data_IF_374848928050
#
_entry.id   IF_374848928050
#
_cell.length_a   1.000
_cell.length_b   1.000
_cell.length_c   1.000
_cell.angle_alpha   90.00
_cell.angle_beta   90.00
_cell.angle_gamma   90.00
#
_symmetry.space_group_name_H-M   'P 1'
#
loop_
_entity.id
_entity.type
_entity.pdbx_description
1 polymer ?
#
# COMPACT_ATOMS: atom_id res chain seq x y z
N UNK A 1 -24.55 5.71 -1.59
CA UNK A 1 -23.38 6.91 -0.17
C UNK A 1 -22.09 4.91 0.58
N UNK A 2 -21.05 5.16 0.54
CA UNK A 2 -20.58 4.73 1.79
C UNK A 2 -21.75 3.70 2.37
N UNK A 3 -22.31 4.29 3.29
CA UNK A 3 -23.41 3.94 4.16
C UNK A 3 -24.04 2.87 3.62
N UNK A 4 -24.47 2.56 2.65
CA UNK A 4 -24.96 1.54 1.76
C UNK A 4 -24.86 0.26 1.98
N UNK A 5 -23.09 0.63 2.52
CA UNK A 5 -22.26 -0.99 2.12
C UNK A 5 -21.69 -0.94 3.39
N UNK A 6 -22.26 -0.48 5.02
CA UNK A 6 -21.96 -1.03 6.44
C UNK A 6 -22.75 -1.38 7.07
N UNK A 7 -23.04 -2.80 7.67
CA UNK A 7 -23.89 -3.06 8.29
C UNK A 7 -24.47 -2.81 9.32
N UNK A 8 -25.26 -2.59 10.07
CA UNK A 8 -25.73 -1.41 11.35
C UNK A 8 -24.89 -1.98 12.30
N UNK A 9 -24.13 -1.07 12.85
CA UNK A 9 -22.70 -1.10 13.06
C UNK A 9 -21.91 0.51 13.69
N UNK A 10 -21.23 0.34 14.90
CA UNK A 10 -20.92 1.52 14.68
C UNK A 10 -19.63 1.99 14.37
N UNK A 11 -19.66 2.61 13.47
CA UNK A 11 -18.96 3.42 13.08
C UNK A 11 -17.59 4.52 13.23
N UNK A 12 -16.81 4.17 13.96
CA UNK A 12 -15.47 4.89 14.99
C UNK A 12 -14.45 5.60 13.41
N UNK A 13 -14.70 6.95 12.90
CA UNK A 13 -13.87 8.00 12.49
C UNK A 13 -12.75 8.77 13.27
N UNK A 14 -11.90 8.55 12.61
CA UNK A 14 -10.58 9.28 13.53
C UNK A 14 -10.07 10.01 12.32
N UNK A 15 -9.62 11.20 12.33
CA UNK A 15 -8.78 12.12 11.50
C UNK A 15 -7.41 11.59 11.97
N UNK A 16 -6.99 11.68 10.53
CA UNK A 16 -5.26 11.20 10.54
C UNK A 16 -5.27 12.41 9.66
N UNK A 17 -4.29 12.94 9.45
CA UNK A 17 -3.30 14.27 9.01
C UNK A 17 -2.66 13.38 7.50
N UNK A 18 -3.02 14.47 6.57
CA UNK A 18 -2.90 14.11 4.88
C UNK A 18 -1.20 13.46 5.18
N UNK A 19 -0.31 13.10 6.08
CA UNK A 19 0.68 13.07 6.65
C UNK A 19 1.51 11.60 6.68
N UNK A 20 0.19 11.17 7.02
CA UNK A 20 0.11 10.11 8.35
C UNK A 20 -0.73 9.07 7.59
N UNK A 21 -1.66 9.65 6.96
CA UNK A 21 -2.38 8.60 6.02
C UNK A 21 -1.82 8.05 5.02
N UNK A 22 -1.65 6.65 5.47
CA UNK A 22 -0.88 5.46 4.90
C UNK A 22 -2.22 5.11 3.52
N UNK A 23 -3.63 5.13 3.64
CA UNK A 23 -4.17 4.40 2.33
C UNK A 23 -4.28 5.46 1.37
N UNK A 24 -3.71 6.56 1.46
CA UNK A 24 -3.27 7.38 0.00
C UNK A 24 -3.46 7.25 -0.85
N UNK A 25 -2.07 6.41 -0.39
CA UNK A 25 -1.48 5.10 -1.87
C UNK A 25 -2.82 4.38 -2.84
N UNK A 26 -3.98 3.89 -2.08
CA UNK A 26 -4.44 3.32 -2.64
C UNK A 26 -5.73 4.04 -2.91
N UNK A 27 -5.86 5.29 -2.82
CA UNK A 27 -7.06 6.17 -3.27
C UNK A 27 -6.56 7.62 -3.99
N UNK A 28 -5.58 7.63 -3.79
CA UNK A 28 -5.28 8.90 -4.61
C UNK A 28 -4.42 8.79 -5.69
N UNK A 29 -4.02 9.69 -6.58
CA UNK A 29 -3.06 9.98 -7.62
C UNK A 29 -2.01 10.27 -6.66
N UNK A 30 -0.63 10.07 -6.53
CA UNK A 30 0.05 10.38 -5.71
C UNK A 30 1.33 10.54 -6.86
N UNK A 31 2.00 11.64 -6.30
CA UNK A 31 3.37 12.39 -7.14
C UNK A 31 4.42 11.07 -6.58
N UNK A 32 5.86 10.61 -7.03
CA UNK A 32 6.70 9.61 -7.24
C UNK A 32 6.91 9.69 -5.57
N UNK A 33 7.52 10.60 -5.37
CA UNK A 33 8.41 10.62 -4.09
C UNK A 33 7.04 10.52 -3.25
N UNK A 34 5.62 10.83 -2.66
CA UNK A 34 4.70 10.62 -1.84
C UNK A 34 4.06 9.16 -1.88
N UNK A 35 4.01 8.39 -3.52
CA UNK A 35 4.33 6.93 -3.57
C UNK A 35 5.54 6.13 -3.03
N UNK A 36 6.68 6.46 -2.93
CA UNK A 36 8.07 5.73 -2.62
C UNK A 36 7.95 6.00 -1.00
N UNK A 37 7.25 6.87 -0.31
CA UNK A 37 7.52 6.79 1.06
C UNK A 37 6.07 6.25 1.55
N UNK A 38 5.55 5.93 1.08
CA UNK A 38 3.84 5.20 1.50
C UNK A 38 4.18 3.92 1.07
N UNK A 39 5.12 3.46 0.22
CA UNK A 39 5.50 2.18 -0.40
C UNK A 39 6.02 1.35 0.85
N UNK A 40 7.23 1.99 1.60
CA UNK A 40 8.35 1.55 2.25
C UNK A 40 7.28 2.14 3.96
N UNK A 41 6.07 2.73 3.88
CA UNK A 41 5.67 2.23 5.32
C UNK A 41 4.76 1.39 5.78
N UNK A 42 4.72 0.64 4.07
CA UNK A 42 3.78 -0.32 4.00
C UNK A 42 4.26 -1.86 3.96
N UNK A 43 5.91 -1.52 3.92
CA UNK A 43 6.45 -2.30 3.26
C UNK A 43 6.29 -3.24 1.93
N UNK A 44 5.43 -2.52 0.89
CA UNK A 44 5.16 -3.12 -0.35
C UNK A 44 6.54 -3.11 -1.12
N UNK A 45 6.56 -4.45 -1.41
CA UNK A 45 7.46 -4.48 -2.64
C UNK A 45 6.89 -4.62 -4.15
N UNK A 46 7.57 -4.38 -4.90
CA UNK A 46 7.70 -4.35 -6.18
C UNK A 46 7.61 -6.10 -6.41
N UNK A 47 6.43 -6.46 -7.19
CA UNK A 47 6.09 -7.93 -7.53
C UNK A 47 6.76 -8.55 -8.09
N UNK A 48 7.75 -8.10 -9.42
CA UNK A 48 8.00 -8.24 -10.28
C UNK A 48 9.46 -8.28 -10.33
N UNK A 49 10.37 -7.32 -9.48
CA UNK A 49 11.23 -7.20 -8.89
C UNK A 49 11.52 -8.41 -7.84
N UNK A 50 10.65 -8.42 -7.35
CA UNK A 50 10.96 -9.28 -5.75
C UNK A 50 10.62 -10.95 -7.08
N UNK A 51 9.71 -11.12 -8.05
CA UNK A 51 10.14 -12.19 -8.72
C UNK A 51 11.25 -12.84 -9.52
N UNK A 52 11.74 -11.60 -10.53
CA UNK A 52 13.56 -11.71 -10.80
C UNK A 52 14.47 -11.91 -10.05
N UNK A 53 14.34 -11.05 -8.60
CA UNK A 53 15.43 -11.83 -7.91
C UNK A 53 15.90 -13.06 -7.22
N UNK A 54 13.84 -13.63 -7.19
CA UNK A 54 13.39 -14.68 -6.91
C UNK A 54 14.34 -16.04 -7.44
N UNK A 55 14.00 -15.38 -9.24
CA UNK A 55 14.67 -16.60 -10.24
C UNK A 55 16.46 -16.46 -10.01
N UNK A 56 16.97 -15.54 -10.40
CA UNK A 56 18.22 -15.01 -9.98
C UNK A 56 18.85 -16.23 -8.72
N UNK A 57 18.40 -16.08 -7.80
CA UNK A 57 18.72 -16.88 -6.30
C UNK A 57 18.73 -18.20 -6.74
N UNK A 58 17.64 -18.73 -7.65
CA UNK A 58 17.28 -19.85 -7.80
C UNK A 58 18.31 -20.82 -9.01
N UNK A 59 18.84 -19.66 -9.83
CA UNK A 59 19.83 -19.85 -11.18
C UNK A 59 21.40 -20.58 -10.34
N UNK A 60 21.36 -19.66 -9.12
CA UNK A 60 22.48 -19.66 -8.54
C UNK A 60 22.77 -20.87 -7.17
N UNK A 61 22.18 -21.73 -7.33
CA UNK A 61 21.97 -22.84 -6.38
C UNK A 61 22.39 -24.42 -7.22
N UNK A 62 22.45 -24.01 -8.66
CA UNK A 62 22.71 -25.06 -9.55
C UNK A 62 24.08 -24.80 -9.57
#
# INVERSE_FOLDING_TARGET
MIAEFVDDGVVDVKYVSTTENVADILTKTLGPQRFEYLRRKLSMENVHSALVNMQEELEKVD
#
